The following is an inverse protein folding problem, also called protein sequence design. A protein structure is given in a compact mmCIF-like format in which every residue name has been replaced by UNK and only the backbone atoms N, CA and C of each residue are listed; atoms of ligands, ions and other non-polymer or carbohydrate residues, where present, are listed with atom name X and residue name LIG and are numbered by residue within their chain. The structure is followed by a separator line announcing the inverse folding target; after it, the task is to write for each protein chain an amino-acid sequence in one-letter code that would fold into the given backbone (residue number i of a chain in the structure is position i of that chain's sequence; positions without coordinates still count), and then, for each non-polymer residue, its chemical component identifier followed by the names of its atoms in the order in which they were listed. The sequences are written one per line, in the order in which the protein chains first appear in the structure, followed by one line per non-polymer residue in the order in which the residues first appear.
data_IF_097865777864
#
_entry.id   IF_097865777864
#
_cell.length_a   1.000
_cell.length_b   1.000
_cell.length_c   1.000
_cell.angle_alpha   90.00
_cell.angle_beta   90.00
_cell.angle_gamma   90.00
#
_symmetry.space_group_name_H-M   'P 1'
#
loop_
_entity.id
_entity.type
_entity.pdbx_description
1 polymer ?
#
# COMPACT_ATOMS: atom_id res chain seq x y z
N UNK A 1 8.36 -16.44 -4.52
CA UNK A 1 7.44 -15.31 -3.31
C UNK A 1 5.79 -15.21 -3.54
N UNK A 2 4.96 -15.36 -2.64
CA UNK A 2 3.53 -14.90 -2.58
C UNK A 2 3.40 -13.98 -1.79
N UNK A 3 2.36 -13.82 -2.83
CA UNK A 3 1.55 -11.92 -2.50
C UNK A 3 1.77 -11.77 -0.77
N UNK A 4 1.20 -12.54 -0.07
CA UNK A 4 1.19 -12.45 1.23
C UNK A 4 2.10 -12.33 1.81
N UNK A 5 3.46 -13.23 1.55
CA UNK A 5 4.87 -12.72 2.56
C UNK A 5 5.09 -11.74 2.14
N UNK A 6 4.72 -11.10 1.01
CA UNK A 6 4.93 -9.14 0.87
C UNK A 6 4.36 -8.45 1.75
N UNK A 7 2.78 -9.03 1.46
CA UNK A 7 1.78 -7.77 2.27
C UNK A 7 2.27 -8.29 3.89
N UNK A 8 2.50 -9.42 4.79
CA UNK A 8 3.23 -9.61 5.61
C UNK A 8 4.56 -8.71 6.27
N UNK A 9 5.84 -8.38 5.18
CA UNK A 9 6.76 -7.65 5.03
C UNK A 9 6.42 -6.19 5.48
N UNK A 10 5.45 -5.95 4.97
CA UNK A 10 4.90 -4.46 4.73
C UNK A 10 4.31 -4.15 6.47
N UNK A 11 3.26 -5.29 6.39
CA UNK A 11 2.92 -4.94 8.11
C UNK A 11 3.98 -4.97 8.73
N UNK A 12 4.83 -5.73 8.87
CA UNK A 12 6.43 -5.76 9.87
C UNK A 12 7.34 -4.53 9.89
N UNK A 13 7.24 -3.96 8.78
CA UNK A 13 7.96 -2.66 8.41
C UNK A 13 7.23 -1.66 9.15
N UNK A 14 6.07 -1.45 8.75
CA UNK A 14 5.28 -0.05 9.18
C UNK A 14 5.08 -0.51 10.58
N UNK A 15 5.34 -1.40 11.04
CA UNK A 15 4.95 -1.47 13.19
C UNK A 15 6.46 -1.09 13.71
N UNK A 16 6.97 -1.45 13.14
CA UNK A 16 8.91 -1.35 13.26
C UNK A 16 8.55 0.05 13.38
N UNK A 17 8.40 1.01 12.58
CA UNK A 17 7.78 2.51 12.45
C UNK A 17 7.36 2.79 13.52
N UNK A 18 6.76 1.94 14.59
CA UNK A 18 5.70 3.02 15.22
C UNK A 18 4.26 2.93 14.56
N UNK A 19 4.28 2.61 13.18
CA UNK A 19 2.61 2.88 12.44
C UNK A 19 1.69 1.72 12.82
N UNK A 20 0.50 2.07 11.92
CA UNK A 20 -0.32 0.71 11.38
C UNK A 20 -0.29 0.45 9.86
N UNK A 21 -0.80 -0.87 9.67
CA UNK A 21 -1.78 -1.37 8.46
C UNK A 21 -2.44 -2.21 8.70
N UNK A 22 -3.71 -1.32 8.21
CA UNK A 22 -5.17 -2.20 8.35
C UNK A 22 -5.51 -1.99 7.03
N UNK A 23 -5.99 -3.09 7.11
CA UNK A 23 -6.73 -3.53 5.93
C UNK A 23 -7.94 -2.63 5.45
N UNK A 24 -8.20 -2.41 4.03
CA UNK A 24 -9.09 -1.45 3.34
C UNK A 24 -9.86 -1.62 2.93
N UNK A 25 -11.31 -1.85 3.10
CA UNK A 25 -12.11 -2.59 1.88
C UNK A 25 -13.51 -1.36 2.11
N UNK A 26 -13.84 -1.16 0.51
CA UNK A 26 -14.93 -0.20 0.59
C UNK A 26 -16.08 -0.95 -0.19
N UNK A 27 -16.97 -1.05 0.28
CA UNK A 27 -18.66 -1.70 -0.08
C UNK A 27 -18.97 -1.14 -1.18
N UNK A 28 -18.69 0.07 -1.29
CA UNK A 28 -19.82 0.89 -2.30
C UNK A 28 -18.66 1.45 -3.36
N UNK A 29 -16.99 1.04 -3.58
CA UNK A 29 -16.57 1.45 -4.35
C UNK A 29 -15.14 -0.02 -4.39
N UNK A 30 -15.28 -0.85 -6.61
CA UNK A 30 -14.33 -1.52 -6.36
C UNK A 30 -13.39 -1.69 -6.89
N UNK A 31 -11.82 -2.14 -6.83
CA UNK A 31 -10.61 -1.64 -6.84
C UNK A 31 -9.78 -0.73 -6.05
N UNK A 32 -10.48 -0.64 -4.81
CA UNK A 32 -9.39 -0.10 -3.88
C UNK A 32 -7.87 -0.80 -3.71
N UNK A 33 -7.24 0.29 -2.74
CA UNK A 33 -5.84 -0.36 -2.48
C UNK A 33 -5.96 -1.53 -1.10
N UNK A 34 -6.08 -2.54 -1.37
CA UNK A 34 -5.44 -3.20 0.02
C UNK A 34 -5.23 -3.02 1.06
N UNK A 35 -4.65 -1.92 1.41
CA UNK A 35 -4.26 -1.09 2.64
C UNK A 35 -3.88 0.06 3.37
N UNK A 36 -4.35 0.13 4.16
CA UNK A 36 -3.27 2.13 4.46
C UNK A 36 -2.52 1.79 5.36
N UNK A 37 -2.01 2.71 5.29
CA UNK A 37 -0.60 2.71 5.97
C UNK A 37 -0.62 4.23 6.67
N UNK A 38 -0.35 4.03 8.57
CA UNK A 38 -0.58 5.59 9.07
C UNK A 38 0.25 5.35 9.88
N UNK A 39 1.55 6.28 10.01
CA UNK A 39 2.78 6.57 10.49
C UNK A 39 2.68 7.59 11.74
N UNK A 40 3.77 7.52 12.19
CA UNK A 40 3.85 8.72 13.43
C UNK A 40 3.40 10.23 12.87
N UNK A 41 3.09 11.01 12.82
CA UNK A 41 3.02 11.95 12.51
C UNK A 41 1.68 12.40 11.73
N UNK A 42 0.85 11.34 11.36
CA UNK A 42 -0.46 11.60 10.67
C UNK A 42 0.00 11.54 9.14
N UNK A 43 1.23 10.59 8.70
CA UNK A 43 1.70 10.60 7.73
C UNK A 43 0.52 9.44 7.01
N UNK A 44 0.00 9.40 6.39
CA UNK A 44 -0.93 7.88 5.76
C UNK A 44 -1.03 8.14 4.27
N UNK A 45 -0.28 6.51 3.65
CA UNK A 45 -0.36 6.20 2.54
C UNK A 45 -1.41 5.04 1.96
N UNK A 46 -1.82 4.70 1.23
CA UNK A 46 -1.91 3.74 0.52
C UNK A 46 -1.24 2.58 -0.30
N UNK A 47 -1.47 1.10 -0.20
CA UNK A 47 -0.42 -0.05 -0.42
C UNK A 47 -1.46 -0.93 -1.19
N UNK A 48 -1.30 -1.28 -2.70
CA UNK A 48 -1.85 -2.27 -3.56
C UNK A 48 -0.61 -3.37 -3.11
N UNK A 49 -1.35 -4.40 -2.85
CA UNK A 49 -0.63 -5.39 -2.77
C UNK A 49 -0.73 -6.35 -4.08
N UNK A 50 0.64 -7.14 -4.56
CA UNK A 50 1.09 -8.42 -5.48
C UNK A 50 1.94 -8.72 -5.26
N UNK A 51 1.56 -9.92 -6.11
CA UNK A 51 2.66 -10.88 -5.77
C UNK A 51 4.15 -10.66 -7.31
N UNK A 52 5.18 -11.34 -7.03
CA UNK A 52 6.25 -10.37 -7.47
C UNK A 52 6.07 -10.59 -9.08
N UNK A 53 6.03 -8.87 -9.65
CA UNK A 53 5.83 -9.36 -11.10
C UNK A 53 4.34 -9.09 -11.40
N UNK A 54 3.81 -8.87 -10.82
CA UNK A 54 2.40 -9.03 -11.12
C UNK A 54 1.51 -7.41 -10.95
N UNK A 55 0.94 -7.07 -12.21
CA UNK A 55 0.31 -5.63 -11.92
C UNK A 55 -1.13 -5.49 -11.56
N UNK A 56 -1.57 -4.36 -11.13
CA UNK A 56 -2.60 -4.22 -10.90
C UNK A 56 -3.48 -4.48 -11.66
N UNK A 57 -5.10 -4.78 -11.89
CA UNK A 57 -5.45 -4.97 -12.46
C UNK A 57 -6.34 -3.65 -13.24
N UNK A 58 -7.24 -3.59 -14.27
CA UNK A 58 -7.73 -2.19 -14.94
C UNK A 58 -8.40 -1.30 -14.10
N UNK A 59 -9.05 -1.93 -13.25
CA UNK A 59 -10.17 -1.33 -11.79
C UNK A 59 -9.30 -0.64 -11.44
N UNK A 60 -8.19 -1.71 -10.55
CA UNK A 60 -7.25 -1.02 -9.67
C UNK A 60 -6.61 -0.01 -10.28
N UNK A 61 -5.89 -0.16 -11.48
CA UNK A 61 -4.86 1.23 -11.82
C UNK A 61 -5.87 2.56 -11.98
N UNK A 62 -7.23 2.65 -12.27
CA UNK A 62 -8.11 3.58 -11.92
C UNK A 62 -8.32 4.41 -10.91
N UNK A 63 -8.75 3.18 -9.85
CA UNK A 63 -8.78 3.94 -8.50
C UNK A 63 -7.45 4.42 -7.77
N UNK A 64 -6.35 3.58 -8.32
CA UNK A 64 -4.73 4.11 -8.23
C UNK A 64 -4.76 5.63 -8.39
N UNK A 65 -5.02 5.92 -9.65
CA UNK A 65 -4.52 7.07 -10.25
C UNK A 65 -5.80 8.06 -10.02
N UNK A 66 -6.82 7.68 -9.43
CA UNK A 66 -7.39 8.71 -8.92
C UNK A 66 -7.39 9.07 -8.03
N UNK A 67 -6.69 8.47 -6.76
CA UNK A 67 -6.14 8.90 -5.73
C UNK A 67 -4.43 9.56 -5.81
N UNK A 68 -4.07 8.96 -6.98
CA UNK A 68 -2.60 10.32 -6.68
C UNK A 68 -2.90 11.11 -7.21
N UNK A 69 -4.16 11.70 -8.20
CA UNK A 69 -4.02 12.56 -8.69
C UNK A 69 -4.88 13.62 -7.55
N UNK A 70 -5.80 13.32 -6.57
CA UNK A 70 -5.91 13.58 -5.50
C UNK A 70 -4.75 14.41 -4.21
N UNK A 71 -3.31 13.87 -4.82
CA UNK A 71 -2.39 14.36 -3.58
C UNK A 71 -2.31 12.59 -2.30
N UNK A 72 -3.00 11.57 -2.61
CA UNK A 72 -2.74 10.81 -2.20
C UNK A 72 -1.39 9.87 -1.97
N UNK A 73 -0.58 9.85 -1.22
CA UNK A 73 0.56 9.12 -1.89
C UNK A 73 -0.04 7.15 -1.78
N UNK A 74 0.52 6.74 -2.60
CA UNK A 74 0.07 5.69 -3.01
C UNK A 74 0.80 4.48 -3.64
N UNK A 75 1.14 3.42 -3.43
CA UNK A 75 2.09 2.36 -4.32
C UNK A 75 1.35 1.31 -4.41
N UNK A 76 1.87 0.65 -5.72
CA UNK A 76 1.84 -0.69 -6.19
C UNK A 76 3.16 -1.27 -5.36
N UNK A 77 2.72 -2.74 -3.98
CA UNK A 77 3.68 -3.16 -3.54
C UNK A 77 3.97 -4.53 -4.17
N UNK A 78 4.82 -4.96 -4.56
CA UNK A 78 5.00 -6.86 -5.58
C UNK A 78 6.66 -7.31 -4.85
N UNK A 79 7.03 -5.97 -3.87
CA UNK A 79 8.25 -7.17 -3.68
C UNK A 79 8.72 -6.95 -2.11
N UNK A 80 9.51 -7.41 -1.21
CA UNK A 80 10.46 -6.68 -0.39
C UNK A 80 11.00 -5.39 0.10
N UNK A 81 11.42 -4.63 -1.30
CA UNK A 81 12.19 -3.73 -1.55
C UNK A 81 11.15 -2.67 -1.81
N UNK A 82 10.06 -2.67 -2.60
CA UNK A 82 8.77 -1.44 -2.67
C UNK A 82 8.33 -1.55 -1.25
N UNK A 83 8.05 -3.00 -0.16
CA UNK A 83 7.37 -2.45 0.49
C UNK A 83 8.47 -1.62 1.57
N UNK A 84 9.58 -1.39 1.92
CA UNK A 84 10.41 -0.83 2.39
C UNK A 84 10.52 0.50 2.18
N UNK A 85 10.86 0.84 0.28
CA UNK A 85 11.17 2.11 0.00
C UNK A 85 9.59 2.75 0.44
N UNK A 86 8.42 2.01 0.14
CA UNK A 86 7.47 2.71 0.32
C UNK A 86 7.38 3.40 1.51
N UNK A 87 7.82 2.65 2.67
CA UNK A 87 7.76 3.35 3.95
C UNK A 87 8.55 4.16 4.26
N UNK A 88 9.77 4.19 3.93
CA UNK A 88 10.83 5.36 4.30
C UNK A 88 10.01 6.66 3.26
N UNK A 89 9.45 6.63 1.95
CA UNK A 89 9.00 7.71 1.41
C UNK A 89 8.00 8.33 2.23
N UNK A 90 7.46 7.26 2.57
CA UNK A 90 6.11 8.07 3.62
C UNK A 90 6.43 8.91 4.57
N UNK A 91 7.44 8.07 5.51
CA UNK A 91 8.11 8.55 6.64
C UNK A 91 8.69 9.99 6.81
N UNK A 92 9.27 10.66 5.30
CA UNK A 92 10.30 11.81 5.12
C UNK A 92 9.08 12.72 5.70
#
# INVERSE_FOLDING_TARGET
MKEYAVEKHLISVTQACGGMCIKFTSPGMSGVPDRIVILPGGKIGFAEMKAPGKKPRRLQKAVIRDLYRRGCRIATIDNLKSAEGFIRRLAK
#
